data_IF_619993596750
#
_entry.id   IF_619993596750
#
_cell.length_a   1.000
_cell.length_b   1.000
_cell.length_c   1.000
_cell.angle_alpha   90.00
_cell.angle_beta   90.00
_cell.angle_gamma   90.00
#
_symmetry.space_group_name_H-M   'P 1'
#
loop_
_entity.id
_entity.type
_entity.pdbx_description
1 polymer ?
2 non-polymer ?
3 water ?
#
# COMPACT_ATOMS: atom_id res chain seq x y z
N UNK A 4 28.36 16.00 -14.45
CA UNK A 4 28.49 14.69 -13.82
C UNK A 4 27.13 14.05 -13.56
N UNK A 5 27.16 12.77 -13.20
CA UNK A 5 25.94 12.08 -12.83
C UNK A 5 25.28 12.71 -11.62
N UNK A 6 26.07 13.12 -10.62
CA UNK A 6 25.50 13.61 -9.37
C UNK A 6 24.90 15.00 -9.55
N UNK A 7 25.55 15.86 -10.33
CA UNK A 7 25.02 17.19 -10.56
C UNK A 7 23.70 17.12 -11.32
N UNK A 8 23.60 16.23 -12.29
CA UNK A 8 22.33 16.02 -12.98
C UNK A 8 21.28 15.50 -12.00
N UNK A 9 21.67 14.61 -11.09
CA UNK A 9 20.72 14.06 -10.13
C UNK A 9 20.25 15.14 -9.16
N UNK A 10 21.15 16.03 -8.74
CA UNK A 10 20.77 17.08 -7.82
C UNK A 10 19.79 18.05 -8.47
N UNK A 11 19.99 18.36 -9.76
CA UNK A 11 19.06 19.23 -10.47
C UNK A 11 17.70 18.56 -10.65
N UNK A 12 17.70 17.28 -10.98
CA UNK A 12 16.45 16.54 -11.07
C UNK A 12 15.70 16.55 -9.73
N UNK A 13 16.43 16.31 -8.64
CA UNK A 13 15.78 16.33 -7.33
C UNK A 13 15.30 17.73 -6.98
N UNK A 14 16.10 18.75 -7.30
CA UNK A 14 15.70 20.12 -7.01
C UNK A 14 14.42 20.48 -7.78
N UNK A 15 14.35 20.10 -9.06
CA UNK A 15 13.14 20.36 -9.82
C UNK A 15 11.93 19.63 -9.22
N UNK A 16 12.09 18.36 -8.90
CA UNK A 16 10.99 17.57 -8.34
C UNK A 16 10.47 18.17 -7.04
N UNK A 17 11.37 18.58 -6.14
CA UNK A 17 10.93 19.06 -4.84
C UNK A 17 10.26 20.43 -4.90
N UNK A 18 10.55 21.25 -5.93
CA UNK A 18 9.81 22.50 -6.08
C UNK A 18 8.48 22.33 -6.79
N UNK A 19 8.35 21.28 -7.62
CA UNK A 19 7.11 21.05 -8.35
C UNK A 19 5.99 20.51 -7.49
N UNK A 20 6.32 19.84 -6.40
CA UNK A 20 5.32 19.13 -5.63
C UNK A 20 4.76 20.01 -4.52
N UNK A 21 3.49 19.79 -4.20
CA UNK A 21 2.94 20.34 -2.96
C UNK A 21 2.95 19.33 -1.84
N UNK A 22 3.27 18.08 -2.15
CA UNK A 22 3.29 16.98 -1.19
C UNK A 22 4.59 17.04 -0.38
N UNK A 23 4.45 17.22 0.94
CA UNK A 23 5.61 17.43 1.80
C UNK A 23 6.45 16.16 1.91
N UNK A 24 5.82 14.98 1.84
CA UNK A 24 6.61 13.74 1.89
C UNK A 24 7.39 13.52 0.61
N UNK A 25 6.79 13.82 -0.55
CA UNK A 25 7.57 13.78 -1.78
C UNK A 25 8.72 14.76 -1.70
N UNK A 26 8.48 15.95 -1.16
CA UNK A 26 9.56 16.91 -0.97
C UNK A 26 10.68 16.35 -0.09
N UNK A 27 10.33 15.64 1.00
CA UNK A 27 11.37 15.11 1.88
C UNK A 27 12.14 13.96 1.20
N UNK A 28 11.44 13.08 0.49
CA UNK A 28 12.11 11.98 -0.21
C UNK A 28 13.05 12.49 -1.31
N UNK A 29 12.60 13.51 -2.07
CA UNK A 29 13.47 14.17 -3.06
C UNK A 29 14.76 14.67 -2.45
N UNK A 30 14.68 15.31 -1.28
CA UNK A 30 15.89 15.83 -0.64
C UNK A 30 16.76 14.69 -0.12
N UNK A 31 16.16 13.69 0.52
CA UNK A 31 16.93 12.55 0.99
C UNK A 31 17.61 11.83 -0.17
N UNK A 32 16.90 11.65 -1.29
CA UNK A 32 17.49 11.04 -2.48
C UNK A 32 18.72 11.81 -2.94
N UNK A 33 18.60 13.14 -3.06
CA UNK A 33 19.72 13.95 -3.52
C UNK A 33 20.92 13.83 -2.59
N UNK A 34 20.68 13.83 -1.28
CA UNK A 34 21.78 13.75 -0.31
C UNK A 34 22.46 12.39 -0.36
N UNK A 35 21.66 11.31 -0.36
CA UNK A 35 22.24 9.98 -0.46
C UNK A 35 22.98 9.80 -1.78
N UNK A 36 22.42 10.32 -2.88
CA UNK A 36 23.09 10.19 -4.17
C UNK A 36 24.41 10.93 -4.16
N UNK A 37 24.46 12.08 -3.50
CA UNK A 37 25.69 12.86 -3.41
C UNK A 37 26.83 12.04 -2.81
N UNK A 38 26.52 11.27 -1.76
CA UNK A 38 27.49 10.45 -1.05
C UNK A 38 27.71 9.09 -1.69
N UNK A 39 27.05 8.79 -2.80
CA UNK A 39 27.11 7.48 -3.40
C UNK A 39 28.36 7.32 -4.26
N UNK A 40 28.98 6.14 -4.17
CA UNK A 40 30.12 5.81 -5.01
C UNK A 40 29.77 4.85 -6.14
N UNK A 41 28.62 4.20 -6.07
CA UNK A 41 28.28 3.09 -6.96
C UNK A 41 27.56 3.63 -8.20
N UNK A 42 28.12 3.47 -9.40
CA UNK A 42 27.44 4.03 -10.58
C UNK A 42 26.13 3.34 -10.91
N UNK A 43 26.00 2.06 -10.60
CA UNK A 43 24.73 1.38 -10.74
C UNK A 43 23.64 2.08 -9.94
N UNK A 44 23.95 2.41 -8.67
CA UNK A 44 23.04 3.16 -7.82
C UNK A 44 22.65 4.48 -8.49
N UNK A 45 23.66 5.25 -8.91
CA UNK A 45 23.38 6.57 -9.46
C UNK A 45 22.52 6.47 -10.71
N UNK A 46 22.73 5.44 -11.52
CA UNK A 46 21.89 5.24 -12.70
C UNK A 46 20.44 5.04 -12.29
N UNK A 47 20.19 4.24 -11.27
CA UNK A 47 18.82 3.96 -10.87
C UNK A 47 18.16 5.23 -10.32
N UNK A 48 18.88 5.97 -9.48
CA UNK A 48 18.35 7.21 -8.93
C UNK A 48 18.00 8.18 -10.04
N UNK A 49 18.90 8.34 -11.02
CA UNK A 49 18.64 9.27 -12.12
C UNK A 49 17.41 8.84 -12.90
N UNK A 50 17.32 7.56 -13.27
CA UNK A 50 16.16 7.10 -14.03
C UNK A 50 14.87 7.16 -13.20
N UNK A 51 14.94 6.93 -11.89
CA UNK A 51 13.76 7.11 -11.03
C UNK A 51 13.31 8.56 -11.00
N UNK A 52 14.26 9.49 -10.83
CA UNK A 52 13.91 10.90 -10.75
C UNK A 52 13.40 11.41 -12.10
N UNK A 53 14.01 10.98 -13.21
CA UNK A 53 13.55 11.40 -14.52
C UNK A 53 12.13 10.91 -14.79
N UNK A 54 11.85 9.65 -14.44
CA UNK A 54 10.50 9.11 -14.61
C UNK A 54 9.50 9.84 -13.73
N UNK A 55 9.88 10.15 -12.49
CA UNK A 55 9.00 10.89 -11.60
C UNK A 55 8.64 12.25 -12.18
N UNK A 56 9.62 12.93 -12.79
CA UNK A 56 9.38 14.24 -13.39
C UNK A 56 8.40 14.17 -14.56
N UNK A 57 8.35 13.03 -15.25
CA UNK A 57 7.44 12.83 -16.38
C UNK A 57 6.06 12.36 -15.95
N UNK A 58 5.83 12.10 -14.67
CA UNK A 58 4.59 11.53 -14.19
C UNK A 58 3.69 12.59 -13.56
N UNK A 59 2.38 12.42 -13.72
CA UNK A 59 1.41 13.25 -13.03
C UNK A 59 0.76 12.51 -11.86
N UNK A 60 1.10 11.24 -11.66
CA UNK A 60 0.49 10.43 -10.61
C UNK A 60 1.37 10.54 -9.37
N UNK A 61 0.83 11.12 -8.30
CA UNK A 61 1.64 11.36 -7.11
C UNK A 61 2.00 10.08 -6.36
N UNK A 62 1.16 9.04 -6.46
CA UNK A 62 1.55 7.77 -5.83
C UNK A 62 2.71 7.13 -6.57
N UNK A 63 2.69 7.20 -7.91
CA UNK A 63 3.81 6.70 -8.68
C UNK A 63 5.10 7.45 -8.32
N UNK A 64 5.03 8.76 -8.16
CA UNK A 64 6.20 9.55 -7.79
C UNK A 64 6.72 9.11 -6.42
N UNK A 65 5.82 8.92 -5.45
CA UNK A 65 6.26 8.47 -4.13
C UNK A 65 6.98 7.13 -4.22
N UNK A 66 6.41 6.18 -4.97
CA UNK A 66 7.06 4.87 -5.13
C UNK A 66 8.44 5.01 -5.76
N UNK A 67 8.53 5.79 -6.84
CA UNK A 67 9.83 5.98 -7.51
C UNK A 67 10.86 6.61 -6.58
N UNK A 68 10.46 7.61 -5.79
CA UNK A 68 11.40 8.23 -4.86
C UNK A 68 11.78 7.27 -3.74
N UNK A 69 10.84 6.47 -3.25
CA UNK A 69 11.19 5.45 -2.25
C UNK A 69 12.22 4.46 -2.79
N UNK A 70 12.08 4.07 -4.05
CA UNK A 70 13.06 3.20 -4.70
C UNK A 70 14.42 3.86 -4.70
N UNK A 71 14.47 5.13 -5.11
CA UNK A 71 15.75 5.84 -5.19
C UNK A 71 16.41 5.93 -3.82
N UNK A 72 15.63 6.27 -2.79
CA UNK A 72 16.17 6.35 -1.44
C UNK A 72 16.67 4.99 -0.96
N UNK A 73 15.91 3.93 -1.21
CA UNK A 73 16.30 2.58 -0.80
C UNK A 73 17.62 2.16 -1.44
N UNK A 74 17.73 2.30 -2.76
CA UNK A 74 18.95 1.84 -3.42
C UNK A 74 20.15 2.69 -2.97
N UNK A 75 19.96 4.02 -2.88
CA UNK A 75 21.07 4.91 -2.54
C UNK A 75 21.49 4.75 -1.09
N UNK A 76 20.52 4.55 -0.17
CA UNK A 76 20.90 4.30 1.23
C UNK A 76 21.61 2.96 1.38
N UNK A 77 21.29 1.99 0.52
CA UNK A 77 21.89 0.66 0.67
C UNK A 77 23.29 0.58 0.08
N UNK A 78 23.58 1.36 -0.95
CA UNK A 78 24.87 1.31 -1.62
C UNK A 78 24.92 0.38 -2.81
N UNK A 79 23.94 -0.48 -2.99
CA UNK A 79 23.92 -1.36 -4.15
C UNK A 79 22.50 -1.72 -4.47
N UNK A 80 22.24 -1.95 -5.76
CA UNK A 80 20.93 -2.45 -6.17
C UNK A 80 20.71 -3.88 -5.70
N UNK A 81 21.79 -4.65 -5.50
CA UNK A 81 21.66 -6.05 -5.09
C UNK A 81 21.18 -6.16 -3.64
N UNK A 82 21.58 -5.22 -2.79
CA UNK A 82 21.19 -5.30 -1.39
C UNK A 82 19.69 -5.08 -1.17
N UNK A 83 18.97 -4.55 -2.17
CA UNK A 83 17.55 -4.24 -1.99
C UNK A 83 16.73 -4.92 -3.08
N UNK A 84 17.21 -6.08 -3.54
CA UNK A 84 16.58 -6.74 -4.69
C UNK A 84 15.10 -7.03 -4.45
N UNK A 85 14.76 -7.51 -3.26
CA UNK A 85 13.36 -7.87 -3.01
C UNK A 85 12.45 -6.66 -3.07
N UNK A 86 12.86 -5.56 -2.41
CA UNK A 86 12.07 -4.33 -2.44
C UNK A 86 12.00 -3.76 -3.86
N UNK A 87 13.12 -3.80 -4.60
CA UNK A 87 13.11 -3.37 -5.99
C UNK A 87 12.16 -4.20 -6.84
N UNK A 88 12.12 -5.51 -6.61
CA UNK A 88 11.24 -6.35 -7.41
C UNK A 88 9.78 -6.05 -7.12
N UNK A 89 9.46 -5.76 -5.86
CA UNK A 89 8.10 -5.37 -5.53
C UNK A 89 7.73 -4.07 -6.25
N UNK A 90 8.64 -3.11 -6.27
CA UNK A 90 8.31 -1.83 -6.90
C UNK A 90 8.14 -1.99 -8.41
N UNK A 91 9.00 -2.77 -9.04
CA UNK A 91 8.85 -3.02 -10.46
C UNK A 91 7.53 -3.73 -10.77
N UNK A 92 7.17 -4.73 -9.94
CA UNK A 92 5.88 -5.40 -10.12
C UNK A 92 4.74 -4.40 -10.08
N UNK A 93 4.73 -3.53 -9.09
CA UNK A 93 3.66 -2.53 -8.99
C UNK A 93 3.68 -1.57 -10.18
N UNK A 94 4.87 -1.12 -10.58
CA UNK A 94 4.98 -0.20 -11.71
C UNK A 94 4.54 -0.86 -13.00
N UNK A 95 4.86 -2.14 -13.18
CA UNK A 95 4.35 -2.88 -14.35
C UNK A 95 2.84 -2.99 -14.32
N UNK A 96 2.27 -3.40 -13.18
CA UNK A 96 0.82 -3.55 -13.10
C UNK A 96 0.12 -2.22 -13.35
N UNK A 97 0.76 -1.13 -12.92
CA UNK A 97 0.17 0.20 -13.06
C UNK A 97 0.13 0.67 -14.51
N UNK A 98 1.07 0.22 -15.34
CA UNK A 98 1.05 0.60 -16.74
C UNK A 98 0.29 -0.41 -17.61
N UNK A 99 0.05 -1.60 -17.08
CA UNK A 99 -0.69 -2.63 -17.78
C UNK A 99 -2.20 -2.50 -17.61
N UNK A 100 -2.65 -1.73 -16.62
CA UNK A 100 -4.06 -1.57 -16.34
C UNK A 100 -4.51 -0.14 -16.61
N UNK A 101 -5.74 -0.02 -17.11
CA UNK A 101 -6.37 1.29 -17.29
C UNK A 101 -7.28 1.67 -16.13
N UNK A 102 -7.65 0.73 -15.27
CA UNK A 102 -8.52 1.07 -14.16
C UNK A 102 -7.75 1.91 -13.15
N UNK A 103 -8.17 3.15 -12.87
CA UNK A 103 -7.44 3.96 -11.88
C UNK A 103 -7.39 3.31 -10.50
N UNK A 104 -8.38 2.47 -10.18
CA UNK A 104 -8.38 1.79 -8.89
C UNK A 104 -7.27 0.74 -8.82
N UNK A 105 -7.02 0.01 -9.91
CA UNK A 105 -5.94 -0.97 -9.89
C UNK A 105 -4.59 -0.27 -9.85
N UNK A 106 -4.44 0.81 -10.63
CA UNK A 106 -3.21 1.59 -10.60
C UNK A 106 -2.91 2.06 -9.18
N UNK A 107 -3.92 2.62 -8.52
CA UNK A 107 -3.69 3.15 -7.18
C UNK A 107 -3.44 2.03 -6.16
N UNK A 108 -4.13 0.91 -6.31
CA UNK A 108 -3.95 -0.18 -5.37
C UNK A 108 -2.57 -0.81 -5.48
N UNK A 109 -2.07 -0.97 -6.70
CA UNK A 109 -0.74 -1.57 -6.90
C UNK A 109 0.35 -0.69 -6.29
N UNK A 110 0.32 0.62 -6.58
CA UNK A 110 1.34 1.55 -6.10
C UNK A 110 1.29 1.73 -4.59
N UNK A 111 0.08 1.86 -4.03
CA UNK A 111 -0.07 2.00 -2.58
C UNK A 111 0.33 0.73 -1.83
N UNK A 112 -0.08 -0.44 -2.33
CA UNK A 112 0.37 -1.68 -1.68
C UNK A 112 1.91 -1.77 -1.68
N UNK A 113 2.55 -1.45 -2.81
CA UNK A 113 4.00 -1.49 -2.85
C UNK A 113 4.64 -0.45 -1.92
N UNK A 114 4.10 0.79 -1.87
CA UNK A 114 4.64 1.82 -0.99
C UNK A 114 4.60 1.35 0.46
N UNK A 115 3.44 0.82 0.88
CA UNK A 115 3.30 0.39 2.28
C UNK A 115 4.22 -0.77 2.60
N UNK A 116 4.28 -1.77 1.71
CA UNK A 116 5.22 -2.88 1.87
C UNK A 116 6.64 -2.39 2.07
N UNK A 117 7.12 -1.53 1.16
CA UNK A 117 8.49 -1.06 1.28
C UNK A 117 8.69 -0.27 2.57
N UNK A 118 7.73 0.56 2.94
CA UNK A 118 7.90 1.32 4.19
C UNK A 118 7.90 0.41 5.41
N UNK A 119 7.21 -0.73 5.34
CA UNK A 119 7.15 -1.61 6.51
C UNK A 119 8.51 -2.25 6.83
N UNK A 120 9.32 -2.51 5.82
CA UNK A 120 10.55 -3.31 5.97
C UNK A 120 10.28 -4.63 6.69
N UNK A 121 9.06 -5.19 6.48
CA UNK A 121 8.61 -6.37 7.21
C UNK A 121 8.68 -7.58 6.31
N UNK A 122 9.43 -8.63 6.67
CA UNK A 122 9.61 -9.77 5.75
C UNK A 122 8.31 -10.39 5.28
N UNK A 123 7.39 -10.66 6.20
CA UNK A 123 6.11 -11.27 5.81
C UNK A 123 5.28 -10.34 4.95
N UNK A 124 5.26 -9.04 5.28
CA UNK A 124 4.49 -8.10 4.47
C UNK A 124 5.10 -7.96 3.07
N UNK A 125 6.43 -7.93 2.96
CA UNK A 125 7.06 -7.88 1.65
C UNK A 125 6.71 -9.12 0.82
N UNK A 126 6.82 -10.30 1.41
CA UNK A 126 6.52 -11.51 0.65
C UNK A 126 5.04 -11.60 0.29
N UNK A 127 4.15 -11.16 1.19
CA UNK A 127 2.73 -11.25 0.91
C UNK A 127 2.34 -10.26 -0.19
N UNK A 128 2.94 -9.08 -0.18
CA UNK A 128 2.59 -8.10 -1.21
C UNK A 128 3.21 -8.50 -2.54
N UNK A 129 4.43 -9.03 -2.53
CA UNK A 129 5.01 -9.51 -3.78
C UNK A 129 4.12 -10.58 -4.43
N UNK A 130 3.68 -11.58 -3.64
CA UNK A 130 2.82 -12.63 -4.18
C UNK A 130 1.48 -12.06 -4.66
N UNK A 131 0.91 -11.13 -3.90
CA UNK A 131 -0.35 -10.51 -4.31
C UNK A 131 -0.22 -9.82 -5.66
N UNK A 132 0.87 -9.08 -5.85
CA UNK A 132 1.11 -8.39 -7.12
C UNK A 132 1.31 -9.37 -8.26
N UNK A 133 2.09 -10.43 -8.04
CA UNK A 133 2.21 -11.50 -9.03
C UNK A 133 0.85 -12.09 -9.37
N UNK A 134 0.05 -12.41 -8.35
CA UNK A 134 -1.27 -13.00 -8.56
C UNK A 134 -2.17 -12.06 -9.36
N UNK A 135 -2.09 -10.76 -9.08
CA UNK A 135 -2.89 -9.79 -9.82
C UNK A 135 -2.47 -9.74 -11.29
N UNK A 136 -1.15 -9.72 -11.55
CA UNK A 136 -0.67 -9.67 -12.93
C UNK A 136 -1.06 -10.92 -13.71
N UNK A 137 -1.15 -12.07 -13.04
CA UNK A 137 -1.54 -13.28 -13.75
C UNK A 137 -3.04 -13.36 -13.97
N UNK A 138 -3.82 -12.55 -13.28
CA UNK A 138 -5.27 -12.59 -13.35
C UNK A 138 -5.80 -11.67 -14.44
N UNK A 139 -6.90 -12.08 -15.07
CA UNK A 139 -7.65 -11.20 -15.97
C UNK A 139 -8.91 -10.66 -15.33
N UNK A 140 -9.25 -11.13 -14.12
CA UNK A 140 -10.45 -10.71 -13.40
C UNK A 140 -10.09 -9.41 -12.67
N UNK A 141 -10.57 -8.28 -13.20
CA UNK A 141 -10.27 -7.00 -12.57
C UNK A 141 -10.92 -6.88 -11.20
N UNK A 142 -12.05 -7.56 -10.98
CA UNK A 142 -12.70 -7.54 -9.68
C UNK A 142 -11.84 -8.26 -8.64
N UNK A 143 -11.23 -9.38 -9.04
CA UNK A 143 -10.35 -10.13 -8.17
C UNK A 143 -9.05 -9.37 -7.91
N UNK A 144 -8.52 -8.71 -8.94
CA UNK A 144 -7.32 -7.90 -8.77
C UNK A 144 -7.56 -6.79 -7.75
N UNK A 145 -8.69 -6.09 -7.88
CA UNK A 145 -8.99 -5.04 -6.92
C UNK A 145 -9.14 -5.60 -5.52
N UNK A 146 -9.72 -6.79 -5.38
CA UNK A 146 -9.81 -7.35 -4.03
C UNK A 146 -8.44 -7.80 -3.51
N UNK A 147 -7.62 -8.40 -4.36
CA UNK A 147 -6.26 -8.79 -3.95
C UNK A 147 -5.48 -7.57 -3.46
N UNK A 148 -5.54 -6.47 -4.22
CA UNK A 148 -4.78 -5.27 -3.85
C UNK A 148 -5.31 -4.64 -2.56
N UNK A 149 -6.63 -4.63 -2.36
CA UNK A 149 -7.17 -4.08 -1.13
C UNK A 149 -6.73 -4.89 0.08
N UNK A 150 -6.67 -6.21 -0.06
CA UNK A 150 -6.19 -7.04 1.04
C UNK A 150 -4.71 -6.82 1.28
N UNK A 151 -3.91 -6.74 0.20
CA UNK A 151 -2.47 -6.56 0.35
C UNK A 151 -2.14 -5.21 0.99
N UNK A 152 -2.85 -4.15 0.59
CA UNK A 152 -2.62 -2.86 1.22
C UNK A 152 -2.96 -2.88 2.70
N UNK A 153 -4.13 -3.40 3.05
CA UNK A 153 -4.53 -3.43 4.46
C UNK A 153 -3.51 -4.19 5.27
N UNK A 154 -2.97 -5.28 4.71
CA UNK A 154 -2.00 -6.11 5.42
C UNK A 154 -0.69 -5.36 5.61
N UNK A 155 -0.18 -4.76 4.54
CA UNK A 155 1.06 -3.98 4.64
C UNK A 155 0.90 -2.81 5.60
N UNK A 156 -0.28 -2.20 5.63
CA UNK A 156 -0.55 -1.12 6.57
C UNK A 156 -0.43 -1.57 8.02
N UNK A 157 -0.97 -2.76 8.34
CA UNK A 157 -0.78 -3.30 9.68
C UNK A 157 0.69 -3.39 10.02
N UNK A 158 1.50 -3.82 9.05
CA UNK A 158 2.94 -3.94 9.31
C UNK A 158 3.57 -2.57 9.51
N UNK A 159 3.22 -1.60 8.65
CA UNK A 159 3.74 -0.23 8.80
C UNK A 159 3.42 0.31 10.17
N UNK A 160 2.22 0.02 10.67
CA UNK A 160 1.78 0.53 11.96
C UNK A 160 2.34 -0.23 13.14
N UNK A 161 3.15 -1.27 12.92
CA UNK A 161 3.78 -1.95 14.04
C UNK A 161 2.91 -2.95 14.76
N UNK A 162 1.96 -3.57 14.07
CA UNK A 162 1.22 -4.68 14.64
C UNK A 162 2.19 -5.72 15.20
N UNK A 163 1.82 -6.32 16.33
CA UNK A 163 2.65 -7.39 16.89
C UNK A 163 2.84 -8.48 15.84
N UNK A 164 4.02 -9.10 15.87
CA UNK A 164 4.32 -10.16 14.90
C UNK A 164 3.28 -11.27 14.94
N UNK A 165 2.77 -11.64 16.12
CA UNK A 165 1.80 -12.72 16.15
C UNK A 165 0.45 -12.29 15.58
N UNK A 166 0.07 -11.03 15.80
CA UNK A 166 -1.18 -10.56 15.19
C UNK A 166 -1.06 -10.46 13.67
N UNK A 167 0.10 -10.04 13.15
CA UNK A 167 0.27 -10.00 11.70
C UNK A 167 0.25 -11.41 11.11
N UNK A 168 0.88 -12.37 11.79
CA UNK A 168 0.82 -13.75 11.31
C UNK A 168 -0.63 -14.23 11.19
N UNK A 169 -1.48 -13.92 12.17
CA UNK A 169 -2.88 -14.36 12.07
C UNK A 169 -3.65 -13.55 11.04
N UNK A 170 -3.28 -12.27 10.85
CA UNK A 170 -3.93 -11.47 9.82
C UNK A 170 -3.68 -12.04 8.43
N UNK A 171 -2.54 -12.69 8.21
CA UNK A 171 -2.28 -13.26 6.90
C UNK A 171 -3.25 -14.40 6.58
N UNK A 172 -3.77 -15.11 7.59
CA UNK A 172 -4.82 -16.08 7.30
C UNK A 172 -6.08 -15.41 6.75
N UNK A 173 -6.35 -14.17 7.18
CA UNK A 173 -7.52 -13.47 6.67
C UNK A 173 -7.27 -12.94 5.26
N UNK A 174 -6.03 -12.53 4.96
CA UNK A 174 -5.66 -12.23 3.57
C UNK A 174 -6.00 -13.42 2.69
N UNK A 175 -5.55 -14.61 3.11
CA UNK A 175 -5.81 -15.81 2.30
C UNK A 175 -7.30 -16.10 2.18
N UNK A 176 -8.04 -15.98 3.28
CA UNK A 176 -9.49 -16.17 3.26
C UNK A 176 -10.17 -15.17 2.32
N UNK A 177 -9.77 -13.90 2.37
CA UNK A 177 -10.37 -12.89 1.49
C UNK A 177 -10.14 -13.25 0.02
N UNK A 178 -8.88 -13.55 -0.34
CA UNK A 178 -8.56 -13.82 -1.73
C UNK A 178 -9.31 -15.07 -2.21
N UNK A 179 -9.36 -16.11 -1.39
CA UNK A 179 -10.11 -17.32 -1.76
C UNK A 179 -11.58 -17.00 -1.97
N UNK A 180 -12.17 -16.23 -1.05
CA UNK A 180 -13.58 -15.88 -1.19
C UNK A 180 -13.81 -15.08 -2.47
N UNK A 181 -12.91 -14.13 -2.76
CA UNK A 181 -13.08 -13.32 -3.97
C UNK A 181 -13.05 -14.20 -5.21
N UNK A 182 -12.17 -15.21 -5.23
CA UNK A 182 -12.06 -16.10 -6.38
C UNK A 182 -13.30 -16.95 -6.57
N UNK A 183 -14.08 -17.18 -5.50
CA UNK A 183 -15.32 -17.94 -5.54
C UNK A 183 -16.52 -17.02 -5.68
N UNK A 184 -16.31 -15.77 -6.07
CA UNK A 184 -17.40 -14.87 -6.41
C UNK A 184 -18.03 -14.13 -5.25
N UNK A 185 -17.42 -14.10 -4.08
CA UNK A 185 -18.06 -13.44 -2.94
C UNK A 185 -18.29 -11.96 -3.23
N UNK A 186 -19.31 -11.39 -2.58
CA UNK A 186 -19.75 -10.05 -2.91
C UNK A 186 -18.71 -9.02 -2.47
N UNK A 187 -18.63 -7.89 -3.15
CA UNK A 187 -17.76 -6.80 -2.68
C UNK A 187 -17.99 -6.44 -1.24
N UNK A 188 -19.25 -6.51 -0.79
CA UNK A 188 -19.56 -6.17 0.59
C UNK A 188 -18.99 -7.19 1.57
N UNK A 189 -19.04 -8.48 1.24
CA UNK A 189 -18.44 -9.47 2.15
C UNK A 189 -16.92 -9.37 2.16
N UNK A 190 -16.32 -8.93 1.04
CA UNK A 190 -14.87 -8.75 1.01
C UNK A 190 -14.45 -7.54 1.85
N UNK A 191 -15.27 -6.50 1.89
CA UNK A 191 -15.01 -5.38 2.80
C UNK A 191 -15.11 -5.81 4.25
N UNK A 192 -16.10 -6.66 4.57
CA UNK A 192 -16.22 -7.20 5.93
C UNK A 192 -14.95 -7.96 6.33
N UNK A 193 -14.36 -8.69 5.39
CA UNK A 193 -13.10 -9.39 5.68
C UNK A 193 -11.95 -8.43 5.90
N UNK A 194 -11.88 -7.31 5.18
CA UNK A 194 -10.84 -6.32 5.45
C UNK A 194 -11.02 -5.76 6.86
N UNK A 195 -12.27 -5.47 7.27
CA UNK A 195 -12.51 -5.02 8.64
C UNK A 195 -12.00 -6.06 9.64
N UNK A 196 -12.34 -7.33 9.41
CA UNK A 196 -11.92 -8.40 10.30
C UNK A 196 -10.40 -8.50 10.40
N UNK A 197 -9.71 -8.41 9.26
CA UNK A 197 -8.24 -8.40 9.25
C UNK A 197 -7.67 -7.27 10.11
N UNK A 198 -8.25 -6.06 10.01
CA UNK A 198 -7.72 -4.92 10.75
C UNK A 198 -7.98 -5.08 12.25
N UNK A 199 -9.18 -5.59 12.60
CA UNK A 199 -9.52 -5.81 14.00
C UNK A 199 -8.57 -6.81 14.62
N UNK A 200 -8.27 -7.88 13.88
CA UNK A 200 -7.30 -8.88 14.32
C UNK A 200 -5.89 -8.30 14.41
N UNK A 201 -5.48 -7.52 13.41
CA UNK A 201 -4.14 -6.96 13.42
C UNK A 201 -3.89 -5.96 14.51
N UNK A 202 -4.94 -5.29 14.99
CA UNK A 202 -4.78 -4.27 16.00
C UNK A 202 -5.20 -4.73 17.38
N UNK A 203 -5.65 -5.97 17.52
CA UNK A 203 -6.00 -6.52 18.82
C UNK A 203 -7.22 -5.90 19.47
N UNK A 204 -8.21 -5.50 18.67
CA UNK A 204 -9.46 -5.00 19.24
C UNK A 204 -10.53 -6.03 18.98
N UNK A 205 -11.78 -5.69 19.24
CA UNK A 205 -12.87 -6.66 19.09
C UNK A 205 -13.97 -6.10 18.21
N UNK A 206 -14.78 -6.99 17.65
CA UNK A 206 -15.84 -6.60 16.74
C UNK A 206 -17.04 -7.53 16.90
N UNK A 207 -18.22 -6.96 16.71
CA UNK A 207 -19.46 -7.70 16.63
C UNK A 207 -20.18 -7.25 15.38
N UNK A 208 -20.89 -8.17 14.74
CA UNK A 208 -21.58 -7.86 13.50
C UNK A 208 -23.08 -8.09 13.67
N UNK A 209 -23.90 -7.18 13.10
CA UNK A 209 -25.35 -7.22 13.25
C UNK A 209 -26.00 -7.02 11.89
N UNK A 210 -26.80 -7.99 11.45
CA UNK A 210 -27.32 -7.99 10.10
C UNK A 210 -28.83 -7.90 10.13
N UNK A 211 -29.37 -6.92 9.41
CA UNK A 211 -30.81 -6.73 9.35
C UNK A 211 -31.16 -6.26 7.95
N UNK A 212 -32.02 -7.01 7.26
CA UNK A 212 -32.33 -6.65 5.89
C UNK A 212 -31.08 -6.81 5.05
N UNK A 213 -30.75 -5.77 4.30
CA UNK A 213 -29.55 -5.78 3.48
C UNK A 213 -28.43 -4.95 4.08
N UNK A 214 -28.55 -4.57 5.35
CA UNK A 214 -27.55 -3.76 6.03
C UNK A 214 -26.79 -4.63 7.02
N UNK A 215 -25.47 -4.48 7.02
CA UNK A 215 -24.58 -5.13 7.97
C UNK A 215 -23.88 -4.04 8.75
N UNK A 216 -24.00 -4.10 10.08
CA UNK A 216 -23.42 -3.13 11.01
C UNK A 216 -22.31 -3.81 11.78
N UNK A 217 -21.08 -3.31 11.65
CA UNK A 217 -19.93 -3.84 12.39
C UNK A 217 -19.60 -2.86 13.50
N UNK A 218 -19.55 -3.35 14.73
CA UNK A 218 -19.32 -2.52 15.91
C UNK A 218 -17.95 -2.89 16.45
N UNK A 219 -17.07 -1.91 16.52
CA UNK A 219 -15.68 -2.13 16.87
C UNK A 219 -15.41 -1.37 18.15
N UNK A 220 -15.00 -2.09 19.20
CA UNK A 220 -14.80 -1.49 20.51
C UNK A 220 -13.33 -1.47 20.91
N UNK A 221 -12.95 -0.43 21.64
CA UNK A 221 -11.62 -0.34 22.22
C UNK A 221 -10.55 0.28 21.34
N UNK A 222 -10.94 1.00 20.30
CA UNK A 222 -9.98 1.61 19.39
C UNK A 222 -9.41 2.90 19.97
N UNK A 223 -8.08 2.99 20.06
CA UNK A 223 -7.43 4.27 20.34
C UNK A 223 -7.41 5.12 19.08
N UNK A 224 -7.13 6.43 19.24
CA UNK A 224 -7.16 7.32 18.09
C UNK A 224 -6.14 6.92 17.03
N UNK A 225 -4.97 6.41 17.45
CA UNK A 225 -3.99 5.94 16.49
C UNK A 225 -4.51 4.73 15.73
N UNK A 226 -5.18 3.82 16.44
CA UNK A 226 -5.74 2.64 15.79
C UNK A 226 -6.93 3.00 14.92
N UNK A 227 -7.71 4.00 15.34
CA UNK A 227 -8.84 4.46 14.54
C UNK A 227 -8.40 4.88 13.14
N UNK A 228 -7.31 5.64 13.06
CA UNK A 228 -6.89 6.17 11.76
C UNK A 228 -6.38 5.07 10.84
N UNK A 229 -5.64 4.10 11.38
CA UNK A 229 -5.13 3.01 10.55
C UNK A 229 -6.27 2.12 10.05
N UNK A 230 -7.22 1.80 10.92
CA UNK A 230 -8.30 0.91 10.51
C UNK A 230 -9.17 1.58 9.45
N UNK A 231 -9.43 2.88 9.61
CA UNK A 231 -10.32 3.52 8.64
C UNK A 231 -9.61 3.77 7.32
N UNK A 232 -8.28 3.98 7.34
CA UNK A 232 -7.55 4.08 6.09
C UNK A 232 -7.67 2.79 5.28
N UNK A 233 -7.42 1.65 5.91
CA UNK A 233 -7.51 0.38 5.19
C UNK A 233 -8.93 0.09 4.72
N UNK A 234 -9.93 0.39 5.56
CA UNK A 234 -11.31 0.03 5.24
C UNK A 234 -11.86 0.95 4.17
N UNK A 235 -11.56 2.26 4.25
CA UNK A 235 -12.08 3.17 3.24
C UNK A 235 -11.36 2.97 1.90
N UNK A 236 -10.05 2.73 1.94
CA UNK A 236 -9.35 2.38 0.71
C UNK A 236 -9.93 1.12 0.07
N UNK A 237 -10.23 0.10 0.88
CA UNK A 237 -10.80 -1.13 0.34
C UNK A 237 -12.16 -0.85 -0.26
N UNK A 238 -12.98 -0.05 0.42
CA UNK A 238 -14.32 0.28 -0.10
C UNK A 238 -14.20 1.06 -1.40
N UNK A 239 -13.22 1.98 -1.49
CA UNK A 239 -12.99 2.67 -2.76
C UNK A 239 -12.56 1.70 -3.85
N UNK A 240 -11.73 0.71 -3.50
CA UNK A 240 -11.22 -0.19 -4.54
C UNK A 240 -12.29 -1.11 -5.05
N UNK A 241 -13.19 -1.54 -4.16
CA UNK A 241 -14.17 -2.56 -4.49
C UNK A 241 -15.54 -1.98 -4.82
N UNK A 242 -15.68 -0.65 -4.81
CA UNK A 242 -16.96 -0.03 -5.15
C UNK A 242 -18.04 -0.23 -4.12
N UNK A 243 -17.70 -0.17 -2.84
CA UNK A 243 -18.64 -0.39 -1.74
C UNK A 243 -18.87 0.95 -1.07
N UNK A 244 -20.15 1.30 -0.88
CA UNK A 244 -20.48 2.49 -0.10
C UNK A 244 -20.47 2.11 1.37
N UNK A 245 -19.72 2.87 2.17
CA UNK A 245 -19.59 2.60 3.60
C UNK A 245 -19.93 3.87 4.36
N UNK A 246 -20.59 3.70 5.49
CA UNK A 246 -20.91 4.78 6.40
C UNK A 246 -20.33 4.46 7.76
N UNK A 247 -20.02 5.50 8.55
CA UNK A 247 -19.29 5.36 9.80
C UNK A 247 -20.02 6.17 10.87
N UNK A 248 -20.11 5.62 12.07
CA UNK A 248 -20.61 6.33 13.24
C UNK A 248 -19.63 6.12 14.37
N UNK A 249 -19.52 7.11 15.25
CA UNK A 249 -18.60 7.06 16.37
C UNK A 249 -19.29 7.56 17.63
N UNK A 250 -19.13 6.82 18.73
CA UNK A 250 -19.67 7.21 20.03
C UNK A 250 -18.70 6.68 21.09
N UNK A 251 -18.06 7.59 21.82
CA UNK A 251 -17.00 7.17 22.74
C UNK A 251 -15.81 6.64 21.97
N UNK A 252 -15.32 5.48 22.39
CA UNK A 252 -14.24 4.78 21.70
C UNK A 252 -14.76 3.72 20.74
N UNK A 253 -16.06 3.75 20.43
CA UNK A 253 -16.71 2.77 19.57
C UNK A 253 -16.88 3.32 18.16
N UNK A 254 -16.46 2.54 17.16
CA UNK A 254 -16.66 2.86 15.75
C UNK A 254 -17.64 1.85 15.17
N UNK A 255 -18.63 2.33 14.45
CA UNK A 255 -19.59 1.47 13.76
C UNK A 255 -19.47 1.71 12.27
N UNK A 256 -19.27 0.64 11.52
CA UNK A 256 -19.09 0.68 10.08
C UNK A 256 -20.27 -0.03 9.45
N UNK A 257 -20.98 0.66 8.56
CA UNK A 257 -22.22 0.14 7.98
C UNK A 257 -22.00 -0.11 6.49
N UNK A 258 -22.31 -1.32 6.04
CA UNK A 258 -22.26 -1.72 4.65
C UNK A 258 -23.65 -2.18 4.23
N UNK A 259 -24.03 -1.88 2.98
CA UNK A 259 -25.34 -2.23 2.44
C UNK A 259 -25.14 -3.15 1.25
N UNK A 260 -25.87 -4.27 1.23
CA UNK A 260 -25.72 -5.25 0.15
C UNK A 260 -26.33 -4.73 -1.16
#
# INVERSE_FOLDING_TARGET
MSGSMKEEIKRLAEELKEKTKNEEIKRLAEEAAELAERSDDPEVLEVVKKALEEALKSKNEEKIELLLLVAVLVAEAGSVDAVEEKLEIALLALKLAEESKDPRIIRGALRAAIAALRSDDPLALKTVKEALERARASKDERLIRAILAAAYAFALLAVAGASAERLKEAEAIVKELIAAAEKGASPQELVLLVIEMMVKGMGVTMETHRSGNEVKVVIKGLHESQQEVLLEAVLFAAELMGVRVRIRFKGDTVTIVVREGSGS
#
